data_IF_455946400759
#
_entry.id   IF_455946400759
#
_cell.length_a   1.000
_cell.length_b   1.000
_cell.length_c   1.000
_cell.angle_alpha   90.00
_cell.angle_beta   90.00
_cell.angle_gamma   90.00
#
_symmetry.space_group_name_H-M   'P 1'
#
loop_
_entity.id
_entity.type
_entity.pdbx_description
1 polymer ?
#
# COMPACT_ATOMS: atom_id res chain seq x y z
N UNK A 1 1.16 2.93 -10.95
CA UNK A 1 1.54 2.53 -9.61
C UNK A 1 0.87 1.58 -9.03
N UNK A 2 1.06 0.19 -8.14
CA UNK A 2 0.71 -0.86 -8.55
C UNK A 2 0.41 -1.32 -6.48
N UNK A 3 -0.66 -2.09 -6.30
CA UNK A 3 -0.77 -2.47 -4.79
C UNK A 3 -1.15 -3.60 -4.79
N UNK A 4 -0.36 -5.09 -4.46
CA UNK A 4 -0.31 -6.19 -4.40
C UNK A 4 -0.80 -6.71 -3.18
N UNK A 5 -2.33 -7.27 -3.04
CA UNK A 5 -2.45 -7.71 -1.94
C UNK A 5 -2.16 -9.25 -1.35
N UNK A 6 -1.86 -10.33 -0.75
CA UNK A 6 -1.58 -11.54 -0.99
C UNK A 6 -2.06 -12.20 0.49
N UNK A 7 -3.01 -13.58 0.08
CA UNK A 7 -2.99 -14.13 1.09
C UNK A 7 -2.98 -15.82 0.45
N UNK A 8 -2.53 -16.63 1.30
CA UNK A 8 -2.58 -18.05 1.24
C UNK A 8 -3.71 -18.70 0.55
N UNK A 9 -4.78 -18.43 1.13
CA UNK A 9 -6.09 -18.75 0.75
C UNK A 9 -7.50 -17.92 0.72
N UNK A 10 -8.32 -17.42 -0.22
CA UNK A 10 -9.04 -17.27 -0.73
C UNK A 10 -9.74 -17.27 0.21
N UNK A 11 -11.00 -16.14 0.59
CA UNK A 11 -11.75 -15.52 1.62
C UNK A 11 -13.37 -16.70 1.52
N UNK A 12 -13.91 -16.11 2.40
CA UNK A 12 -15.38 -16.66 1.87
C UNK A 12 -16.24 -16.53 0.62
N UNK A 13 -15.95 -15.29 0.29
CA UNK A 13 -16.66 -14.68 -0.81
C UNK A 13 -15.64 -15.51 -2.62
N UNK A 14 -14.60 -16.03 -1.83
CA UNK A 14 -13.58 -16.64 -2.95
C UNK A 14 -12.66 -15.47 -3.83
N UNK A 15 -12.46 -14.20 -2.90
CA UNK A 15 -11.63 -13.40 -3.24
C UNK A 15 -10.25 -12.93 -2.31
N UNK A 16 -9.05 -12.29 -2.47
CA UNK A 16 -8.10 -12.18 -1.89
C UNK A 16 -8.36 -10.74 -1.05
N UNK A 17 -9.41 -10.18 -1.72
CA UNK A 17 -9.77 -8.73 -1.07
C UNK A 17 -11.16 -8.16 -1.85
N UNK A 18 -11.71 -7.06 -1.10
CA UNK A 18 -12.68 -6.62 -1.71
C UNK A 18 -12.16 -5.63 -2.30
N UNK A 19 -11.81 -5.85 -4.19
CA UNK A 19 -11.42 -4.79 -5.17
C UNK A 19 -11.53 -3.34 -5.17
N UNK A 20 -13.02 -2.95 -4.69
CA UNK A 20 -13.89 -1.66 -4.34
C UNK A 20 -13.25 -1.06 -3.48
N UNK A 21 -13.39 -1.41 -2.03
CA UNK A 21 -12.71 -1.01 -1.20
C UNK A 21 -11.24 -1.10 -1.36
N UNK A 22 -10.16 -2.10 -1.99
CA UNK A 22 -9.00 -1.90 -1.73
C UNK A 22 -8.45 -0.26 -2.37
N UNK A 23 -9.47 -0.30 -3.91
CA UNK A 23 -9.17 0.58 -4.39
C UNK A 23 -9.94 2.19 -4.13
N UNK A 24 -10.45 2.38 -3.28
CA UNK A 24 -11.06 3.09 -2.74
C UNK A 24 -9.86 3.78 -2.02
N UNK A 25 -9.04 2.92 -0.58
CA UNK A 25 -8.52 2.89 0.06
C UNK A 25 -7.03 3.38 -0.44
N UNK A 26 -6.56 2.53 -1.49
CA UNK A 26 -5.31 3.49 -2.22
C UNK A 26 -5.76 4.69 -2.68
N UNK A 27 -7.01 4.95 -3.30
CA UNK A 27 -7.44 6.45 -3.71
C UNK A 27 -7.04 7.60 -2.77
N UNK A 28 -7.27 6.96 -1.51
CA UNK A 28 -7.45 7.66 -0.83
C UNK A 28 -5.84 8.07 -0.11
N UNK A 29 -5.24 6.93 -0.15
CA UNK A 29 -3.58 7.40 0.45
C UNK A 29 -2.57 7.74 -0.90
N UNK A 30 -2.94 7.57 -1.87
CA UNK A 30 -2.98 8.78 -3.19
C UNK A 30 -3.26 10.04 -3.01
N UNK A 31 -3.99 10.08 -2.59
CA UNK A 31 -4.64 11.78 -2.56
C UNK A 31 -3.85 12.82 -1.31
N UNK A 32 -3.32 12.09 -0.88
CA UNK A 32 -2.57 12.58 -0.08
C UNK A 32 -1.09 13.29 -0.67
N UNK A 33 -0.94 12.73 -1.56
CA UNK A 33 0.79 13.10 -2.54
C UNK A 33 0.31 13.76 -3.77
N UNK A 34 -0.58 13.13 -4.32
CA UNK A 34 -1.40 14.26 -5.48
C UNK A 34 -0.80 15.64 -5.55
N UNK A 35 -0.57 16.18 -6.18
CA UNK A 35 0.19 17.64 -6.83
C UNK A 35 0.44 18.69 -5.12
N UNK A 36 1.50 18.14 -4.70
CA UNK A 36 2.23 18.06 -3.56
C UNK A 36 3.37 18.22 -3.44
N UNK A 37 4.76 19.05 -3.61
CA UNK A 37 5.92 18.77 -3.31
C UNK A 37 5.93 18.28 -2.13
N UNK A 38 6.72 16.66 -1.83
CA UNK A 38 6.71 16.16 -0.57
C UNK A 38 8.32 16.84 -0.25
N UNK A 39 9.09 17.40 -0.65
CA UNK A 39 10.41 18.08 0.20
C UNK A 39 9.71 18.97 0.71
N UNK A 40 8.53 19.55 1.16
CA UNK A 40 8.08 20.50 1.48
C UNK A 40 6.84 20.27 2.89
N UNK A 41 6.59 19.09 2.43
CA UNK A 41 5.49 18.39 3.72
C UNK A 41 6.42 18.36 5.18
N UNK A 42 5.92 19.13 6.19
CA UNK A 42 7.07 19.17 7.63
C UNK A 42 7.17 17.64 8.16
N UNK A 43 5.98 16.57 7.70
CA UNK A 43 6.32 15.29 8.08
C UNK A 43 7.42 14.61 6.95
N UNK A 44 7.58 14.90 6.01
CA UNK A 44 9.03 13.92 5.57
C UNK A 44 10.24 15.04 5.49
N UNK A 45 10.39 16.35 6.19
CA UNK A 45 11.86 17.27 6.48
C UNK A 45 12.63 16.31 6.53
N UNK A 46 13.96 16.27 5.98
CA UNK A 46 15.13 15.58 6.12
C UNK A 46 14.88 14.35 5.45
N UNK A 47 14.28 13.78 4.91
CA UNK A 47 13.78 12.09 4.54
C UNK A 47 14.27 12.57 2.70
N UNK A 48 15.31 11.75 2.27
CA UNK A 48 14.76 12.04 1.10
C UNK A 48 14.15 10.60 0.37
N UNK A 49 12.77 11.56 -0.33
CA UNK A 49 12.04 10.73 -0.64
C UNK A 49 11.82 10.09 -2.00
N UNK A 50 12.83 9.26 -2.25
CA UNK A 50 12.90 8.25 -2.93
C UNK A 50 11.66 7.57 -3.46
N UNK A 51 12.04 7.15 -4.66
CA UNK A 51 10.48 6.04 -4.99
C UNK A 51 10.53 4.65 -4.53
N UNK A 52 11.02 4.25 -3.86
CA UNK A 52 11.49 3.06 -2.73
C UNK A 52 10.75 3.10 -1.64
N UNK A 53 11.18 4.70 -0.72
CA UNK A 53 10.80 5.52 0.42
C UNK A 53 8.98 5.82 0.64
N UNK A 54 8.67 6.09 -0.90
CA UNK A 54 7.24 6.38 -1.27
C UNK A 54 6.41 5.13 -1.24
N UNK A 55 7.33 4.17 -1.98
CA UNK A 55 6.55 2.50 -1.98
C UNK A 55 6.29 1.86 -0.40
N UNK A 56 7.38 2.07 0.39
CA UNK A 56 7.00 1.69 1.44
C UNK A 56 6.35 2.60 2.22
N UNK A 57 6.29 3.79 1.93
CA UNK A 57 5.43 4.59 2.94
C UNK A 57 3.75 4.53 2.42
N UNK A 58 3.82 4.25 0.99
CA UNK A 58 2.10 3.30 1.08
C UNK A 58 1.92 2.34 1.34
N UNK A 59 3.01 1.57 1.27
CA UNK A 59 2.64 0.12 1.55
C UNK A 59 2.60 0.26 3.45
N UNK A 60 2.91 0.89 3.93
CA UNK A 60 2.84 1.34 5.18
C UNK A 60 1.35 1.35 5.45
N UNK A 61 0.85 2.78 5.18
CA UNK A 61 -0.62 2.90 5.29
C UNK A 61 -1.49 2.17 4.45
N UNK A 62 -1.16 1.25 3.59
CA UNK A 62 -2.25 0.21 3.33
C UNK A 62 -2.41 -0.93 4.72
N UNK A 63 -1.02 -0.73 5.27
CA UNK A 63 -1.27 -2.12 6.10
C UNK A 63 -2.27 -1.61 7.80
N UNK A 64 -1.75 -0.04 7.68
CA UNK A 64 -2.83 0.39 8.81
C UNK A 64 -4.47 0.31 8.07
N UNK A 65 -4.59 0.57 7.50
CA UNK A 65 -6.02 0.72 6.85
C UNK A 65 -6.73 -1.24 6.48
N UNK A 66 -5.78 -1.59 6.33
CA UNK A 66 -5.96 -3.40 6.88
C UNK A 66 -6.26 -3.57 8.19
N UNK A 67 -5.35 -2.80 9.27
CA UNK A 67 -5.23 -3.25 10.77
C UNK A 67 -6.65 -2.38 11.34
N UNK A 68 -7.67 -1.23 10.67
CA UNK A 68 -8.62 -0.71 11.23
C UNK A 68 -10.12 -0.79 10.77
N UNK A 69 -9.56 -1.83 9.48
CA UNK A 69 -10.95 -2.77 9.39
C UNK A 69 -11.54 -1.86 7.69
N UNK A 70 -10.32 -0.60 7.39
CA UNK A 70 -11.16 -0.37 6.34
C UNK A 70 -11.20 -0.86 5.43
N UNK A 71 -10.36 -1.96 4.36
CA UNK A 71 -10.50 -2.57 3.45
C UNK A 71 -11.90 -4.29 3.29
N UNK A 72 -12.22 -4.24 5.03
CA UNK A 72 -13.29 -5.10 4.83
C UNK A 72 -12.82 -6.04 6.54
N UNK A 73 -13.57 -6.67 7.05
CA UNK A 73 -12.96 -7.84 7.82
C UNK A 73 -12.12 -9.18 7.16
N UNK A 74 -12.44 -9.20 6.32
CA UNK A 74 -12.23 -10.75 4.97
C UNK A 74 -10.29 -9.88 4.78
N UNK A 75 -10.00 -8.71 4.94
CA UNK A 75 -8.61 -8.16 4.99
C UNK A 75 -7.74 -8.56 6.10
N UNK A 76 -8.07 -9.00 6.82
CA UNK A 76 -7.47 -8.90 8.58
C UNK A 76 -6.54 -10.46 7.99
N UNK A 77 -6.77 -11.27 6.79
CA UNK A 77 -6.73 -12.28 6.02
C UNK A 77 -5.43 -12.37 5.14
N UNK A 78 -5.12 -10.91 5.37
CA UNK A 78 -4.22 -10.49 3.83
C UNK A 78 -1.98 -10.66 4.98
N UNK A 79 -1.53 -11.41 4.15
CA UNK A 79 -0.42 -11.98 4.60
C UNK A 79 0.55 -10.90 4.48
N UNK A 80 0.48 -10.75 3.11
CA UNK A 80 1.39 -9.53 2.33
C UNK A 80 1.02 -8.74 1.91
N UNK A 81 1.63 -6.77 1.71
CA UNK A 81 1.28 -6.18 0.74
C UNK A 81 2.86 -5.88 -0.07
N UNK A 82 2.37 -5.70 -1.70
CA UNK A 82 3.65 -5.16 -2.43
C UNK A 82 3.34 -3.76 -3.17
N UNK A 83 3.66 -2.50 -3.22
CA UNK A 83 3.85 -1.71 -3.66
C UNK A 83 4.53 -1.68 -4.70
N UNK A 84 4.63 -0.91 -5.50
CA UNK A 84 5.52 -0.93 -6.74
C UNK A 84 5.20 0.39 -7.57
N UNK A 85 5.77 1.57 -7.78
CA UNK A 85 6.08 2.67 -8.36
C UNK A 85 6.53 3.42 -9.25
N UNK A 86 5.82 3.52 -11.30
CA UNK A 86 6.73 3.43 -11.78
C UNK A 86 6.62 4.95 -12.51
N UNK A 87 8.18 5.49 -11.96
CA UNK A 87 8.23 6.52 -12.33
C UNK A 87 9.02 7.32 -14.05
N UNK A 88 9.52 5.86 -14.45
CA UNK A 88 9.06 5.72 -16.13
C UNK A 88 8.95 4.41 -17.16
N UNK A 89 8.58 4.61 -17.76
CA UNK A 89 8.57 2.93 -18.53
C UNK A 89 10.08 2.35 -18.82
N UNK A 90 11.29 2.61 -17.90
CA UNK A 90 12.29 1.90 -17.84
C UNK A 90 12.69 1.69 -16.67
N UNK A 91 11.94 2.38 -15.87
CA UNK A 91 12.72 2.54 -14.06
C UNK A 91 11.45 2.64 -13.34
N UNK A 92 11.25 1.61 -12.39
CA UNK A 92 10.38 1.24 -11.00
C UNK A 92 11.17 1.12 -10.16
N UNK A 93 10.70 1.37 -8.95
CA UNK A 93 11.17 0.98 -7.47
C UNK A 93 9.50 0.45 -6.96
N UNK A 94 10.01 -0.82 -6.18
CA UNK A 94 8.82 -1.41 -5.02
C UNK A 94 9.40 -1.60 -4.03
N UNK A 95 8.33 -1.90 -2.64
CA UNK A 95 8.64 -2.18 -1.40
C UNK A 95 7.32 -3.39 -0.74
N UNK A 96 8.03 -4.29 -0.28
CA UNK A 96 7.02 -5.55 0.15
C UNK A 96 7.50 -5.55 1.40
N UNK A 97 6.39 -5.54 2.02
CA UNK A 97 6.28 -5.99 3.78
C UNK A 97 4.97 -7.30 4.00
N UNK A 98 5.75 -8.31 5.21
CA UNK A 98 4.52 -8.89 5.65
C UNK A 98 3.76 -8.28 6.55
N UNK A 99 2.24 -9.01 6.15
CA UNK A 99 1.33 -8.13 7.76
C UNK A 99 1.31 -9.06 9.08
N UNK A 100 1.43 -10.35 9.02
CA UNK A 100 1.93 -11.23 9.96
C UNK A 100 3.39 -11.39 10.36
N UNK A 101 3.44 -11.61 11.50
CA UNK A 101 4.84 -12.29 11.86
C UNK A 101 5.52 -13.68 11.03
N UNK A 102 6.39 -13.48 10.00
CA UNK A 102 7.14 -14.71 9.42
C UNK A 102 7.01 -15.58 10.40
N UNK A 103 6.23 -16.86 10.31
CA UNK A 103 6.10 -18.29 11.13
C UNK A 103 7.54 -18.74 10.81
#
# INVERSE_FOLDING_TARGET
MDATFKRAELDSDNIVVDIGLATQELNKVLAAFNYRNLDEEPQFAGINTSTEWLAKHIADQLADKISEGSLGEGAHGIDAIAVTLHESHVAWAGYERALRPSR
#
